data_IF_915285544739
#
_entry.id   IF_915285544739
#
_cell.length_a   1.000
_cell.length_b   1.000
_cell.length_c   1.000
_cell.angle_alpha   90.00
_cell.angle_beta   90.00
_cell.angle_gamma   90.00
#
_symmetry.space_group_name_H-M   'P 1'
#
loop_
_entity.id
_entity.type
_entity.pdbx_description
1 polymer ?
#
# COMPACT_ATOMS: atom_id res chain seq x y z
N UNK A 1 -43.40 10.99 2.48
CA UNK A 1 -42.28 11.89 2.19
C UNK A 1 -41.71 11.75 3.09
N UNK A 2 -40.41 11.89 3.46
CA UNK A 2 -39.29 12.26 3.92
C UNK A 2 -37.84 11.90 3.56
N UNK A 3 -36.95 12.74 2.68
CA UNK A 3 -36.04 12.32 2.32
C UNK A 3 -35.33 12.19 3.42
N UNK A 4 -34.23 11.21 3.36
CA UNK A 4 -32.96 10.45 4.00
C UNK A 4 -31.99 11.72 3.83
N UNK A 5 -32.12 12.51 4.69
CA UNK A 5 -31.03 13.44 4.51
C UNK A 5 -29.76 12.59 4.67
N UNK A 6 -29.00 12.05 3.82
CA UNK A 6 -27.79 12.00 3.35
C UNK A 6 -26.84 12.74 4.15
N UNK A 7 -26.05 12.69 5.04
CA UNK A 7 -25.16 13.71 5.67
C UNK A 7 -24.22 13.67 4.71
N UNK A 8 -23.65 14.84 4.13
CA UNK A 8 -22.82 15.08 2.91
C UNK A 8 -22.04 14.09 3.37
N UNK A 9 -21.33 13.73 2.65
CA UNK A 9 -19.99 13.19 2.48
C UNK A 9 -18.86 14.45 3.14
N UNK A 10 -18.24 14.68 4.59
CA UNK A 10 -17.43 15.49 4.82
C UNK A 10 -16.67 15.99 3.48
N UNK A 11 -16.43 16.44 2.69
CA UNK A 11 -15.37 16.75 1.81
C UNK A 11 -14.34 16.40 2.27
N UNK A 12 -13.14 15.64 1.51
CA UNK A 12 -11.76 15.45 2.35
C UNK A 12 -11.00 16.32 2.20
N UNK A 13 -10.91 17.40 3.55
CA UNK A 13 -10.14 18.56 3.45
C UNK A 13 -9.05 18.47 3.69
N UNK A 14 -7.93 18.93 3.24
CA UNK A 14 -6.14 19.24 3.36
C UNK A 14 -6.06 19.28 4.43
N UNK A 15 -5.31 18.81 5.43
CA UNK A 15 -4.73 19.01 6.51
C UNK A 15 -4.46 20.63 6.61
N UNK A 16 -4.42 21.73 7.56
CA UNK A 16 -3.71 23.11 7.91
C UNK A 16 -2.52 22.82 7.05
N UNK A 17 -1.91 21.90 7.96
CA UNK A 17 -0.15 22.01 7.61
C UNK A 17 0.16 21.83 5.92
N UNK A 18 -0.91 21.44 5.42
CA UNK A 18 -0.82 21.08 3.65
C UNK A 18 -0.83 22.20 3.32
N UNK A 19 -2.03 23.05 3.58
CA UNK A 19 -2.54 24.16 3.12
C UNK A 19 -1.57 25.27 3.16
N UNK A 20 -0.99 25.28 4.60
CA UNK A 20 -0.43 26.08 4.87
C UNK A 20 1.34 26.02 3.82
N UNK A 21 1.69 24.63 3.89
CA UNK A 21 2.87 24.52 2.91
C UNK A 21 2.40 24.92 1.70
N UNK A 22 1.41 24.79 1.20
CA UNK A 22 0.95 24.76 -0.14
C UNK A 22 1.14 26.89 -0.21
N UNK A 23 0.46 27.93 0.45
CA UNK A 23 0.53 28.78 0.17
C UNK A 23 2.14 29.35 0.16
N UNK A 24 2.90 28.97 0.89
CA UNK A 24 4.40 28.85 1.18
C UNK A 24 5.11 28.59 -0.46
N UNK A 25 4.81 27.43 -0.82
CA UNK A 25 5.13 27.12 -2.07
C UNK A 25 4.83 27.46 -3.28
N UNK A 26 3.68 28.59 -3.28
CA UNK A 26 3.50 29.69 -4.26
C UNK A 26 4.27 30.60 -4.47
N UNK A 27 5.48 31.21 -3.24
CA UNK A 27 6.13 32.32 -3.42
C UNK A 27 7.41 31.44 -3.70
N UNK A 28 7.60 30.72 -3.89
CA UNK A 28 8.71 29.72 -4.04
C UNK A 28 9.05 29.80 -5.65
N UNK A 29 10.40 29.89 -6.43
CA UNK A 29 11.18 30.15 -7.70
C UNK A 29 11.00 28.41 -7.93
N UNK A 30 10.93 28.40 -9.28
CA UNK A 30 10.61 26.49 -9.93
C UNK A 30 11.35 26.05 -9.55
N UNK A 31 12.97 26.48 -9.40
CA UNK A 31 13.75 25.79 -9.56
C UNK A 31 14.13 25.25 -8.10
N UNK A 32 14.12 26.72 -7.21
CA UNK A 32 13.64 25.72 -5.59
C UNK A 32 12.90 25.12 -5.06
N UNK A 33 11.73 24.71 -5.84
CA UNK A 33 10.88 23.97 -5.35
C UNK A 33 11.45 22.54 -5.71
N UNK A 34 11.72 22.61 -7.05
CA UNK A 34 12.18 21.21 -7.67
C UNK A 34 13.10 20.93 -6.65
N UNK A 35 14.31 21.55 -6.32
CA UNK A 35 15.60 21.36 -5.25
C UNK A 35 14.42 20.58 -4.04
N UNK A 36 13.94 21.41 -3.62
CA UNK A 36 13.16 20.78 -2.34
C UNK A 36 12.25 19.47 -2.37
N UNK A 37 11.47 19.38 -3.43
CA UNK A 37 10.95 18.15 -3.88
C UNK A 37 11.19 17.04 -4.08
N UNK A 38 13.12 17.07 -4.59
CA UNK A 38 14.08 16.55 -4.74
C UNK A 38 14.91 15.38 -3.05
N UNK A 39 14.26 16.27 -1.75
CA UNK A 39 14.43 16.08 -0.60
C UNK A 39 13.85 14.78 -0.44
N UNK A 40 13.90 13.75 -0.31
CA UNK A 40 13.57 12.46 -0.17
C UNK A 40 13.20 12.16 1.42
N UNK A 41 13.99 12.34 2.14
CA UNK A 41 13.61 12.42 3.50
C UNK A 41 12.81 13.17 4.43
N UNK A 42 11.85 12.58 4.97
CA UNK A 42 10.99 13.05 5.74
C UNK A 42 11.14 14.17 7.22
N UNK A 43 12.27 13.43 7.65
CA UNK A 43 12.62 14.29 8.70
C UNK A 43 13.79 16.11 8.39
N UNK A 44 14.10 15.64 6.90
CA UNK A 44 14.46 17.23 6.60
C UNK A 44 13.33 18.16 6.85
N UNK A 45 13.80 19.43 7.56
CA UNK A 45 12.74 20.88 7.28
C UNK A 45 12.66 20.85 5.89
N UNK A 46 13.28 20.79 5.09
CA UNK A 46 13.28 21.38 3.61
C UNK A 46 11.96 20.39 2.47
N UNK A 47 12.26 19.14 3.09
CA UNK A 47 11.41 18.00 3.11
C UNK A 47 9.55 19.15 1.99
N UNK A 48 9.39 18.78 1.10
CA UNK A 48 7.59 19.12 0.77
C UNK A 48 7.17 18.09 0.80
N UNK A 49 5.54 17.84 1.56
CA UNK A 49 5.06 16.92 1.24
C UNK A 49 4.73 16.19 0.39
N UNK A 50 4.19 14.85 -0.13
CA UNK A 50 3.50 14.59 -1.39
C UNK A 50 2.24 15.05 -2.08
N UNK A 51 1.48 15.45 -0.58
CA UNK A 51 0.11 16.20 -1.23
C UNK A 51 0.56 17.49 -1.77
N UNK A 52 1.07 18.15 -1.32
CA UNK A 52 2.02 19.22 -1.16
C UNK A 52 2.43 19.72 -3.25
N UNK A 53 3.25 18.64 -3.20
CA UNK A 53 3.51 18.01 -4.81
C UNK A 53 2.93 17.98 -5.65
N UNK A 54 1.52 16.89 -5.61
CA UNK A 54 0.63 16.68 -6.23
C UNK A 54 -0.55 17.63 -6.79
N UNK A 55 -0.31 18.92 -5.45
CA UNK A 55 -1.26 19.72 -5.68
C UNK A 55 -0.64 20.78 -7.10
N UNK A 56 1.03 21.09 -6.50
CA UNK A 56 1.79 21.73 -7.77
C UNK A 56 1.75 21.02 -8.75
N UNK A 57 1.60 20.15 -8.68
CA UNK A 57 2.01 19.19 -10.27
C UNK A 57 1.05 19.08 -11.14
N UNK A 58 -0.29 19.49 -10.41
CA UNK A 58 -1.90 19.40 -10.70
C UNK A 58 -2.16 21.11 -11.73
N UNK A 59 -1.55 22.01 -10.88
CA UNK A 59 -1.46 23.46 -11.01
C UNK A 59 -1.32 23.66 -12.25
N UNK A 60 0.19 22.96 -12.92
CA UNK A 60 0.60 22.94 -13.91
C UNK A 60 -0.52 22.88 -15.27
N UNK A 61 -1.15 22.03 -14.77
CA UNK A 61 -2.25 22.22 -16.34
C UNK A 61 -2.77 23.45 -16.55
N UNK A 62 -2.76 24.46 -15.88
CA UNK A 62 -3.39 25.94 -16.23
C UNK A 62 -2.13 26.40 -17.07
N UNK A 63 -1.15 25.84 -17.26
CA UNK A 63 0.13 26.88 -17.42
C UNK A 63 0.08 26.38 -18.78
N UNK A 64 -0.11 25.01 -19.09
CA UNK A 64 0.35 24.54 -20.19
C UNK A 64 1.88 24.36 -20.44
N UNK A 65 2.62 24.15 -19.72
CA UNK A 65 3.84 24.46 -19.20
C UNK A 65 4.65 22.50 -19.39
N UNK A 66 4.57 21.37 -20.31
CA UNK A 66 4.79 20.24 -20.31
C UNK A 66 6.44 20.18 -19.36
N UNK A 67 7.38 21.12 -19.92
CA UNK A 67 8.52 21.08 -19.05
C UNK A 67 8.50 21.15 -17.66
N UNK A 68 7.64 22.17 -16.65
CA UNK A 68 7.59 22.00 -15.46
C UNK A 68 7.01 20.91 -15.01
N UNK A 69 5.76 19.99 -15.86
CA UNK A 69 4.84 19.19 -15.76
C UNK A 69 5.93 17.67 -15.42
N UNK A 70 6.57 17.79 -16.40
CA UNK A 70 7.58 16.53 -16.56
C UNK A 70 8.85 16.27 -15.48
N UNK A 71 9.22 17.42 -15.07
CA UNK A 71 10.01 17.08 -13.87
C UNK A 71 9.72 17.71 -12.30
N UNK A 72 8.14 17.41 -12.49
CA UNK A 72 6.97 17.17 -11.14
C UNK A 72 7.12 15.56 -11.19
N UNK A 73 6.21 15.40 -12.58
CA UNK A 73 5.74 14.10 -12.50
C UNK A 73 7.08 13.03 -12.57
N UNK A 74 8.36 13.21 -12.51
CA UNK A 74 9.28 12.33 -12.55
C UNK A 74 9.22 11.96 -10.87
N UNK A 75 9.71 13.91 -10.15
CA UNK A 75 9.80 13.45 -8.53
C UNK A 75 8.24 13.33 -7.82
N UNK A 76 7.22 12.47 -8.25
CA UNK A 76 6.10 12.27 -7.99
C UNK A 76 5.84 10.68 -8.00
N UNK A 77 6.59 10.28 -9.56
CA UNK A 77 6.76 8.63 -9.76
C UNK A 77 7.57 8.18 -8.40
N UNK A 78 8.71 9.15 -8.60
CA UNK A 78 9.84 8.58 -7.69
C UNK A 78 9.56 8.23 -6.17
N UNK A 79 8.65 9.24 -5.92
CA UNK A 79 7.80 9.19 -4.39
C UNK A 79 7.00 7.80 -3.99
N UNK A 80 6.55 7.64 -5.24
CA UNK A 80 5.29 6.39 -5.18
C UNK A 80 5.48 5.57 -5.02
N UNK A 81 7.07 5.13 -6.19
CA UNK A 81 7.88 3.65 -5.75
C UNK A 81 8.60 3.96 -5.31
N UNK A 82 9.36 5.04 -4.06
CA UNK A 82 9.55 4.62 -2.42
C UNK A 82 8.89 3.93 -1.46
N UNK A 83 6.97 4.31 -1.71
CA UNK A 83 6.37 4.10 -0.73
C UNK A 83 5.87 2.89 -0.93
N UNK A 84 6.05 2.39 -2.07
CA UNK A 84 5.60 0.93 -2.87
C UNK A 84 6.63 -0.11 -2.12
N UNK A 85 6.58 -1.38 -1.65
CA UNK A 85 7.25 -2.02 -1.14
C UNK A 85 8.40 -2.69 -1.80
N UNK A 86 9.73 -2.72 -1.61
CA UNK A 86 10.83 -2.60 -2.22
C UNK A 86 10.62 -4.64 -2.45
N UNK A 87 10.61 -5.19 -3.92
CA UNK A 87 11.18 -6.02 -4.50
C UNK A 87 12.15 -6.63 -4.30
N UNK A 88 12.89 -5.55 -4.12
CA UNK A 88 14.96 -6.06 -4.20
C UNK A 88 15.16 -6.31 -2.79
N UNK A 89 15.47 -8.01 -2.38
CA UNK A 89 16.70 -7.84 -1.16
C UNK A 89 17.91 -8.34 -1.45
N UNK A 90 18.80 -7.56 -0.89
CA UNK A 90 20.01 -8.24 -0.68
C UNK A 90 20.49 -9.23 0.38
N UNK A 91 20.71 -10.59 -0.07
CA UNK A 91 21.15 -11.51 0.62
C UNK A 91 22.59 -12.10 0.84
N UNK A 92 23.57 -12.18 1.29
CA UNK A 92 24.60 -12.57 0.49
C UNK A 92 25.18 -11.95 -0.19
N UNK A 93 25.60 -10.65 -0.14
CA UNK A 93 25.84 -10.45 -1.38
C UNK A 93 25.42 -10.50 -2.91
N UNK A 94 23.87 -11.50 -2.62
CA UNK A 94 23.21 -11.33 -3.75
C UNK A 94 21.89 -10.65 -4.19
N UNK A 95 21.49 -10.20 -5.00
CA UNK A 95 20.52 -9.54 -5.15
C UNK A 95 19.44 -10.45 -5.51
N UNK A 96 18.45 -10.61 -4.94
CA UNK A 96 17.27 -11.50 -4.39
C UNK A 96 15.87 -10.45 -5.21
N UNK A 97 15.20 -10.95 -6.49
CA UNK A 97 14.12 -10.04 -6.81
C UNK A 97 12.88 -11.05 -6.45
N UNK A 98 11.76 -10.70 -5.50
CA UNK A 98 10.60 -11.28 -5.54
C UNK A 98 9.95 -10.45 -6.68
N UNK A 99 9.24 -11.64 -7.88
CA UNK A 99 8.56 -11.41 -8.81
C UNK A 99 7.52 -11.13 -8.22
N UNK A 100 6.52 -11.61 -7.67
CA UNK A 100 5.31 -11.19 -7.32
C UNK A 100 5.25 -9.58 -6.70
N UNK A 101 6.18 -9.36 -6.07
CA UNK A 101 5.74 -8.66 -5.69
C UNK A 101 6.44 -6.77 -6.52
N UNK A 102 7.37 -7.13 -7.60
CA UNK A 102 7.64 -6.64 -8.50
C UNK A 102 6.32 -6.80 -9.67
N UNK A 103 5.52 -7.28 -9.89
CA UNK A 103 4.37 -7.22 -10.94
C UNK A 103 3.41 -6.32 -10.12
N UNK A 104 3.13 -6.87 -8.70
CA UNK A 104 2.47 -5.60 -8.42
C UNK A 104 2.59 -4.64 -8.08
N UNK A 105 4.18 -3.82 -7.94
CA UNK A 105 4.93 -2.39 -7.99
C UNK A 105 4.31 -2.08 -9.56
N UNK A 106 4.71 -2.72 -11.04
CA UNK A 106 4.82 -2.44 -12.29
C UNK A 106 2.89 -2.29 -12.43
N UNK A 107 2.09 -2.92 -12.23
CA UNK A 107 0.64 -2.70 -12.19
C UNK A 107 0.22 -1.86 -11.48
N UNK A 108 0.82 -0.98 -9.91
CA UNK A 108 0.41 -0.07 -9.33
C UNK A 108 1.00 1.50 -10.19
N UNK A 109 2.50 1.65 -11.00
CA UNK A 109 2.91 2.90 -11.55
C UNK A 109 2.55 2.47 -12.63
N UNK A 110 1.95 1.63 -13.65
CA UNK A 110 1.15 1.72 -15.15
C UNK A 110 -0.07 2.52 -14.29
N UNK A 111 -1.01 2.08 -14.05
CA UNK A 111 -1.90 2.73 -12.80
C UNK A 111 -2.57 4.05 -12.76
N UNK A 112 -0.93 4.33 -11.48
CA UNK A 112 -0.46 6.00 -11.42
C UNK A 112 -0.63 6.79 -12.91
N UNK A 113 -0.02 6.00 -13.64
CA UNK A 113 0.50 7.11 -14.96
C UNK A 113 -0.80 7.52 -15.74
N UNK A 114 -1.57 6.41 -15.53
CA UNK A 114 -3.06 6.31 -16.79
C UNK A 114 -3.97 7.81 -15.71
N UNK A 115 -3.67 7.18 -14.34
CA UNK A 115 -4.63 8.19 -13.34
C UNK A 115 -4.22 9.57 -13.65
N UNK A 116 -2.69 9.88 -13.72
CA UNK A 116 -2.12 11.28 -13.93
C UNK A 116 -2.51 11.75 -15.59
N UNK A 117 -2.83 10.83 -16.51
CA UNK A 117 -3.11 11.43 -17.77
C UNK A 117 -4.50 11.28 -17.83
N UNK A 118 -5.29 11.06 -17.19
CA UNK A 118 -7.07 10.95 -17.19
C UNK A 118 -7.28 12.59 -16.64
N UNK A 119 -6.39 12.78 -15.08
CA UNK A 119 -6.45 14.34 -14.73
C UNK A 119 -6.12 15.00 -15.39
N UNK A 120 -5.16 14.97 -15.79
CA UNK A 120 -4.38 16.13 -16.58
C UNK A 120 -5.43 16.32 -18.32
N UNK A 121 -6.48 15.64 -18.47
CA UNK A 121 -7.69 15.83 -19.47
C UNK A 121 -8.53 16.42 -19.09
N UNK A 122 -8.96 16.53 -17.89
CA UNK A 122 -10.28 16.80 -17.05
C UNK A 122 -10.19 16.35 -15.80
N UNK A 123 -10.15 15.82 -15.23
CA UNK A 123 -10.27 14.38 -14.22
C UNK A 123 -10.04 15.13 -13.11
N UNK A 124 -10.46 14.59 -11.86
CA UNK A 124 -10.45 14.81 -10.34
C UNK A 124 -9.51 13.50 -9.78
N UNK A 125 -8.94 12.48 -10.55
CA UNK A 125 -8.49 11.29 -10.79
C UNK A 125 -7.58 11.41 -9.91
N UNK A 126 -7.13 12.49 -9.67
CA UNK A 126 -5.64 12.89 -8.41
C UNK A 126 -6.16 13.90 -6.91
N UNK A 127 -7.26 13.80 -6.75
CA UNK A 127 -8.14 14.89 -5.39
C UNK A 127 -7.92 14.14 -4.32
N UNK A 128 -7.88 12.96 -4.75
CA UNK A 128 -7.96 11.97 -3.38
C UNK A 128 -6.32 11.84 -2.49
N UNK A 129 -5.30 12.14 -3.85
CA UNK A 129 -3.74 12.10 -3.32
C UNK A 129 -3.09 13.43 -2.94
N UNK A 130 -4.25 14.64 -3.26
CA UNK A 130 -3.71 15.72 -2.83
C UNK A 130 -4.20 15.95 -1.47
N UNK A 131 -5.11 15.16 -0.78
CA UNK A 131 -5.22 15.01 0.19
C UNK A 131 -4.91 14.39 1.22
N UNK A 132 -5.13 12.57 1.08
CA UNK A 132 -3.96 11.49 1.86
C UNK A 132 -3.70 10.97 0.98
N UNK A 133 -1.99 11.24 0.99
CA UNK A 133 -1.41 10.54 -0.48
C UNK A 133 -0.89 9.57 -0.35
N UNK A 134 -0.47 9.31 1.47
CA UNK A 134 0.03 8.01 1.84
C UNK A 134 -1.42 6.89 1.31
N UNK A 135 -3.23 6.93 1.97
CA UNK A 135 -3.74 6.01 2.21
C UNK A 135 -4.32 5.95 0.58
N UNK A 136 -3.61 7.09 -0.28
CA UNK A 136 -4.10 6.83 -1.73
C UNK A 136 -2.99 5.72 -2.54
N UNK A 137 -1.85 6.37 -2.02
CA UNK A 137 -0.93 5.03 -2.02
C UNK A 137 -1.13 3.34 -1.63
N UNK A 138 -1.60 3.36 -0.39
CA UNK A 138 -1.90 2.45 0.11
C UNK A 138 -2.99 1.52 -0.87
N UNK A 139 -3.91 2.05 -0.97
CA UNK A 139 -4.96 1.69 -1.90
C UNK A 139 -4.83 1.67 -3.39
N UNK A 140 -3.75 1.73 -4.30
CA UNK A 140 -3.47 1.85 -5.34
C UNK A 140 -2.90 0.36 -5.14
N UNK A 141 -2.01 0.02 -4.33
CA UNK A 141 -1.25 -1.32 -3.85
C UNK A 141 -1.96 -2.30 -4.09
N UNK A 142 -2.66 -1.86 -2.95
CA UNK A 142 -4.37 -2.87 -2.90
C UNK A 142 -4.78 -3.85 -4.30
N UNK A 143 -5.22 -2.65 -4.97
CA UNK A 143 -6.11 -2.79 -6.46
C UNK A 143 -4.96 -3.57 -7.26
N UNK A 144 -3.55 -2.81 -7.44
CA UNK A 144 -2.89 -3.34 -8.08
C UNK A 144 -2.76 -5.12 -8.07
N UNK A 145 -2.75 -5.68 -6.69
CA UNK A 145 -2.66 -6.32 -5.89
C UNK A 145 -3.41 -7.44 -6.55
N UNK A 146 -4.31 -7.19 -6.29
CA UNK A 146 -6.07 -7.52 -6.63
C UNK A 146 -6.44 -8.14 -8.18
N UNK A 147 -5.68 -6.95 -9.11
CA UNK A 147 -5.12 -7.34 -10.91
C UNK A 147 -4.20 -8.21 -10.71
N UNK A 148 -3.04 -8.41 -10.31
CA UNK A 148 -1.78 -9.70 -10.53
C UNK A 148 -2.76 -10.54 -9.95
N UNK A 149 -3.55 -10.49 -9.06
CA UNK A 149 -3.91 -12.03 -8.46
C UNK A 149 -5.29 -12.73 -9.40
N UNK A 150 -5.75 -11.52 -9.90
CA UNK A 150 -6.86 -12.08 -10.33
C UNK A 150 -6.30 -12.39 -12.24
N UNK A 151 -5.31 -11.88 -12.48
CA UNK A 151 -4.67 -12.65 -13.94
C UNK A 151 -3.99 -13.67 -13.27
N UNK A 152 -3.30 -14.21 -13.02
CA UNK A 152 -2.99 -15.47 -12.37
C UNK A 152 -3.97 -16.83 -12.22
N UNK A 153 -4.74 -16.29 -12.35
CA UNK A 153 -5.99 -16.75 -11.70
C UNK A 153 -6.68 -17.48 -13.10
N UNK A 154 -6.67 -16.41 -14.27
CA UNK A 154 -7.15 -16.82 -15.51
C UNK A 154 -6.13 -17.23 -15.91
N UNK A 155 -4.49 -17.34 -16.22
CA UNK A 155 -3.79 -17.98 -16.93
C UNK A 155 -3.56 -19.51 -16.17
N UNK A 156 -4.20 -19.76 -15.04
CA UNK A 156 -3.89 -21.32 -15.12
C UNK A 156 -4.44 -22.10 -15.82
N UNK A 157 -3.21 -23.32 -16.13
CA UNK A 157 -4.34 -23.76 -16.88
C UNK A 157 -5.44 -24.40 -15.88
N UNK A 158 -6.30 -24.91 -17.03
CA UNK A 158 -7.36 -26.07 -16.40
C UNK A 158 -7.20 -26.88 -16.69
N UNK A 159 -6.70 -27.96 -15.47
CA UNK A 159 -6.39 -29.56 -15.10
C UNK A 159 -7.47 -30.24 -15.96
N UNK A 160 -7.41 -30.86 -16.68
CA UNK A 160 -8.77 -31.88 -16.57
C UNK A 160 -8.25 -33.57 -16.40
N UNK A 161 -8.78 -34.14 -15.23
CA UNK A 161 -8.41 -35.58 -14.69
C UNK A 161 -8.81 -36.44 -16.24
N UNK A 162 -7.59 -37.25 -16.70
CA UNK A 162 -7.58 -37.69 -17.84
C UNK A 162 -9.14 -39.27 -17.60
N UNK A 163 -9.47 -39.71 -16.54
CA UNK A 163 -9.78 -41.15 -15.99
C UNK A 163 -10.88 -40.65 -15.64
N UNK A 164 -11.87 -39.16 -14.61
CA UNK A 164 -13.06 -38.83 -14.72
C UNK A 164 -13.24 -37.63 -15.76
N UNK A 165 -12.62 -37.30 -16.76
CA UNK A 165 -13.38 -36.14 -17.59
C UNK A 165 -13.92 -34.46 -16.60
N UNK A 166 -13.79 -34.83 -15.50
CA UNK A 166 -13.89 -33.76 -14.50
C UNK A 166 -13.02 -32.38 -14.31
N UNK A 167 -13.61 -31.10 -14.70
CA UNK A 167 -12.16 -30.13 -14.37
C UNK A 167 -12.16 -30.23 -13.27
N UNK A 168 -10.43 -30.52 -13.01
CA UNK A 168 -10.18 -30.41 -11.60
C UNK A 168 -8.96 -28.88 -11.27
N UNK A 169 -9.81 -27.63 -10.65
CA UNK A 169 -8.88 -26.79 -10.51
C UNK A 169 -7.49 -27.24 -10.18
N UNK A 170 -6.12 -27.24 -11.31
CA UNK A 170 -5.02 -27.11 -10.47
C UNK A 170 -4.46 -26.78 -9.18
N UNK A 171 -4.85 -27.32 -7.83
CA UNK A 171 -4.28 -27.03 -6.85
C UNK A 171 -2.49 -26.76 -6.85
N UNK A 172 -1.69 -26.10 -7.63
CA UNK A 172 -0.70 -25.99 -7.35
C UNK A 172 -0.53 -24.54 -7.48
N UNK A 173 -1.03 -23.70 -6.23
CA UNK A 173 -0.61 -22.86 -5.55
C UNK A 173 -0.14 -23.03 -3.90
N UNK A 174 0.92 -23.88 -3.79
CA UNK A 174 1.87 -23.92 -2.94
C UNK A 174 2.32 -22.73 -2.10
N UNK A 175 1.92 -22.32 -1.50
CA UNK A 175 2.06 -21.05 -0.98
C UNK A 175 1.76 -19.43 -1.17
N UNK A 176 0.40 -19.19 -1.34
CA UNK A 176 -0.76 -18.27 -1.52
C UNK A 176 -1.29 -17.70 0.20
N UNK A 177 -0.55 -17.17 0.73
CA UNK A 177 -0.92 -16.59 2.36
C UNK A 177 -2.08 -15.95 2.05
N UNK A 178 -3.32 -17.09 2.49
CA UNK A 178 -4.30 -16.92 2.60
C UNK A 178 -4.17 -16.32 4.03
N UNK A 179 -4.61 -14.76 3.83
CA UNK A 179 -4.67 -13.61 4.90
C UNK A 179 -4.17 -12.09 4.60
N UNK A 180 -4.54 -12.33 2.50
CA UNK A 180 -3.24 -11.08 2.30
C UNK A 180 -4.00 -9.30 2.19
N UNK A 181 -5.41 -8.97 2.98
CA UNK A 181 -5.74 -8.17 3.16
C UNK A 181 -5.84 -7.09 4.13
N UNK A 182 -5.32 -8.29 5.35
CA UNK A 182 -5.00 -7.33 6.67
C UNK A 182 -3.44 -7.22 6.61
N UNK A 183 -2.78 -7.68 6.01
CA UNK A 183 -0.98 -7.68 5.89
C UNK A 183 -0.65 -6.33 5.36
N UNK A 184 -1.54 -5.98 4.84
CA UNK A 184 -0.96 -4.56 3.97
C UNK A 184 -0.38 -3.61 4.77
N UNK A 185 -0.61 -3.87 6.33
CA UNK A 185 -0.29 -2.67 6.78
C UNK A 185 1.11 -3.18 7.48
N UNK A 186 1.24 -4.24 7.91
CA UNK A 186 2.42 -5.04 8.70
C UNK A 186 3.48 -4.84 7.16
N UNK A 187 3.35 -5.12 5.96
CA UNK A 187 3.82 -4.91 5.24
C UNK A 187 4.80 -3.43 4.43
N UNK A 188 4.03 -2.48 5.09
CA UNK A 188 3.85 -1.26 4.45
C UNK A 188 5.46 -0.12 5.19
N UNK A 189 6.50 0.62 4.46
CA UNK A 189 7.92 0.96 4.83
C UNK A 189 7.33 2.16 5.78
N UNK A 190 6.55 3.01 5.19
CA UNK A 190 5.77 4.47 5.94
C UNK A 190 5.76 4.23 7.27
N UNK A 191 4.52 2.79 7.81
CA UNK A 191 4.68 2.86 8.90
C UNK A 191 5.28 2.39 9.82
N UNK A 192 6.37 1.62 9.38
CA UNK A 192 7.78 0.69 9.86
C UNK A 192 7.84 1.32 11.30
N UNK A 193 8.22 3.01 11.27
CA UNK A 193 8.62 3.31 12.67
C UNK A 193 7.81 2.95 13.96
N UNK A 194 6.60 3.34 13.45
CA UNK A 194 5.11 3.96 14.29
C UNK A 194 4.87 2.31 14.37
N UNK A 195 5.12 1.32 13.38
CA UNK A 195 4.25 0.01 13.39
C UNK A 195 5.03 -0.85 14.62
N UNK A 196 6.55 -0.39 14.43
CA UNK A 196 7.26 -0.83 15.39
C UNK A 196 7.01 -0.80 16.78
N UNK A 197 6.57 0.34 16.99
CA UNK A 197 6.63 1.02 18.34
C UNK A 197 4.69 0.30 18.96
N UNK A 198 3.99 0.61 17.72
CA UNK A 198 2.62 -0.48 17.90
C UNK A 198 2.58 -1.58 18.29
N UNK A 199 3.02 -2.29 17.62
CA UNK A 199 3.71 -3.85 17.91
C UNK A 199 4.51 -4.02 19.18
N UNK A 200 5.48 -2.99 20.11
CA UNK A 200 5.68 -3.60 21.54
C UNK A 200 4.66 -3.08 22.21
N UNK A 201 3.60 -2.15 21.95
CA UNK A 201 2.66 -2.13 22.90
C UNK A 201 1.12 -2.97 23.00
N UNK A 202 1.35 -4.06 22.08
CA UNK A 202 0.69 -4.67 22.09
C UNK A 202 0.65 -5.96 23.46
N UNK A 203 -0.30 -6.77 23.66
CA UNK A 203 -0.50 -8.11 24.43
C UNK A 203 0.36 -8.95 23.63
N UNK A 204 1.16 -9.40 25.01
CA UNK A 204 2.22 -10.96 24.72
C UNK A 204 1.67 -12.09 23.82
N UNK A 205 0.28 -12.19 24.48
CA UNK A 205 -0.13 -12.99 22.88
C UNK A 205 -0.54 -12.33 21.33
N UNK A 206 -0.64 -11.72 21.13
CA UNK A 206 -0.88 -10.76 19.73
C UNK A 206 0.50 -10.28 19.42
N UNK A 207 1.76 -9.66 20.27
CA UNK A 207 2.65 -10.03 20.01
C UNK A 207 3.24 -10.88 19.22
N UNK A 208 3.24 -11.75 19.65
CA UNK A 208 3.85 -13.20 19.34
C UNK A 208 2.97 -13.69 17.80
N UNK A 209 1.84 -13.84 17.66
CA UNK A 209 1.31 -14.08 16.68
C UNK A 209 1.63 -13.15 15.52
N UNK A 210 1.84 -11.57 15.60
CA UNK A 210 2.56 -10.68 14.77
C UNK A 210 3.61 -10.74 14.45
N UNK A 211 4.56 -10.96 15.38
CA UNK A 211 5.97 -11.31 15.35
C UNK A 211 6.48 -12.46 14.52
N UNK A 212 5.48 -13.80 14.62
CA UNK A 212 5.71 -15.03 13.90
C UNK A 212 5.40 -14.72 12.11
N UNK A 213 3.53 -13.85 12.29
CA UNK A 213 3.10 -13.74 11.15
C UNK A 213 4.62 -12.93 10.05
N UNK A 214 4.98 -12.13 10.82
CA UNK A 214 6.26 -11.26 10.11
C UNK A 214 7.50 -11.91 9.66
N UNK A 215 7.31 -13.00 10.36
CA UNK A 215 8.51 -14.01 9.60
C UNK A 215 8.07 -14.85 9.11
N UNK A 216 7.13 -15.09 8.58
CA UNK A 216 6.05 -15.96 7.69
C UNK A 216 6.30 -17.29 7.56
N UNK A 217 5.98 -17.64 8.83
CA UNK A 217 5.27 -18.11 9.44
C UNK A 217 3.88 -19.14 9.45
N UNK A 218 3.00 -19.59 8.74
CA UNK A 218 1.73 -20.10 8.18
C UNK A 218 1.23 -20.35 9.70
N UNK A 219 0.22 -19.76 9.28
CA UNK A 219 -1.22 -20.17 10.51
C UNK A 219 -1.34 -21.42 11.15
N UNK A 220 -1.44 -22.46 9.98
CA UNK A 220 -1.45 -23.44 10.54
C UNK A 220 -0.93 -24.15 9.32
N UNK A 221 -0.40 -25.46 9.24
CA UNK A 221 0.42 -26.58 8.64
C UNK A 221 -0.21 -27.99 8.58
N UNK A 222 -0.38 -28.47 7.32
CA UNK A 222 -1.26 -29.62 7.49
C UNK A 222 0.41 -30.39 7.20
N UNK A 223 1.63 -30.18 6.82
CA UNK A 223 2.61 -30.99 6.89
C UNK A 223 3.81 -31.06 7.72
N UNK A 224 4.00 -31.77 8.71
CA UNK A 224 4.40 -31.62 9.56
C UNK A 224 6.21 -31.31 9.55
N UNK A 225 7.01 -31.45 8.63
CA UNK A 225 7.91 -30.83 8.54
C UNK A 225 8.02 -29.04 8.29
N UNK A 226 6.52 -28.60 8.45
CA UNK A 226 6.25 -26.70 8.05
C UNK A 226 5.95 -26.55 9.42
N UNK A 227 7.05 -26.19 10.31
CA UNK A 227 5.99 -25.26 11.79
C UNK A 227 5.03 -24.28 11.69
N UNK A 228 3.91 -24.47 12.18
CA UNK A 228 3.15 -23.64 11.69
C UNK A 228 2.91 -22.78 13.39
N UNK A 229 2.18 -21.58 13.00
CA UNK A 229 2.14 -20.84 14.83
C UNK A 229 1.28 -21.53 15.50
N UNK A 230 -0.06 -22.61 14.99
CA UNK A 230 -0.98 -22.87 16.21
C UNK A 230 0.13 -24.12 16.31
N UNK A 231 0.82 -24.86 16.25
CA UNK A 231 1.53 -25.69 16.62
C UNK A 231 2.54 -25.29 17.27
N UNK A 232 3.76 -24.03 17.30
CA UNK A 232 4.62 -23.21 18.14
C UNK A 232 3.89 -22.71 19.33
N UNK A 233 2.55 -22.32 19.55
CA UNK A 233 2.05 -21.52 20.48
C UNK A 233 1.00 -22.35 21.41
N UNK A 234 0.92 -24.02 20.96
CA UNK A 234 0.03 -24.68 20.94
C UNK A 234 -1.40 -24.46 21.72
N UNK A 235 -1.77 -24.23 20.40
CA UNK A 235 -3.28 -23.07 20.62
C UNK A 235 -3.92 -23.71 19.03
N UNK A 236 -5.27 -23.70 19.04
CA UNK A 236 -5.88 -24.15 18.01
C UNK A 236 -5.91 -22.79 16.92
N UNK A 237 -6.04 -23.22 15.63
CA UNK A 237 -6.01 -22.65 14.29
C UNK A 237 -7.19 -20.95 14.85
N UNK A 238 -8.14 -21.48 15.13
CA UNK A 238 -9.36 -20.12 15.49
C UNK A 238 -8.63 -18.97 16.26
N UNK A 239 -7.71 -19.68 17.15
CA UNK A 239 -7.82 -19.24 18.06
C UNK A 239 -6.38 -17.69 17.67
N UNK A 240 -5.34 -18.45 16.85
CA UNK A 240 -4.79 -17.87 15.85
C UNK A 240 -5.22 -16.72 15.53
N UNK A 241 -6.15 -16.76 14.67
CA UNK A 241 -7.11 -15.93 13.66
C UNK A 241 -7.48 -14.94 14.33
N UNK A 242 -7.93 -15.36 15.38
CA UNK A 242 -8.74 -14.46 16.56
C UNK A 242 -7.72 -13.46 17.15
N UNK A 243 -6.63 -13.76 17.75
CA UNK A 243 -5.61 -13.14 18.44
C UNK A 243 -4.87 -11.81 17.19
N UNK A 244 -4.57 -12.41 15.96
CA UNK A 244 -4.35 -11.78 14.70
C UNK A 244 -5.32 -10.85 14.46
N UNK A 245 -6.53 -11.27 14.29
CA UNK A 245 -7.59 -9.83 13.82
C UNK A 245 -7.97 -9.05 14.97
N UNK A 246 -7.42 -9.52 16.20
CA UNK A 246 -7.27 -8.16 17.05
C UNK A 246 -6.19 -7.38 17.18
N UNK A 247 -4.97 -7.92 16.99
CA UNK A 247 -4.12 -7.35 16.73
C UNK A 247 -3.51 -6.35 15.54
N UNK A 248 -4.45 -6.75 14.80
CA UNK A 248 -4.20 -6.05 13.47
C UNK A 248 -5.47 -4.50 13.84
N UNK A 249 -6.37 -5.01 14.30
CA UNK A 249 -7.61 -4.15 15.00
C UNK A 249 -6.89 -2.55 15.70
N UNK A 250 -5.91 -3.51 16.65
CA UNK A 250 -5.00 -2.56 17.61
C UNK A 250 -4.19 -1.58 16.58
N UNK A 251 -3.63 -2.19 15.98
CA UNK A 251 -2.53 -1.65 15.17
C UNK A 251 -3.31 -0.82 14.25
N UNK A 252 -3.88 -1.03 13.73
CA UNK A 252 -5.30 0.10 12.75
C UNK A 252 -5.58 1.50 13.31
N UNK A 253 -5.60 1.00 14.89
CA UNK A 253 -6.15 2.16 15.55
C UNK A 253 -5.36 3.36 16.03
N UNK A 254 -3.87 2.20 16.48
CA UNK A 254 -2.69 2.92 16.95
C UNK A 254 -2.15 4.26 15.73
N UNK A 255 -2.45 3.31 14.27
CA UNK A 255 -1.61 4.12 13.14
C UNK A 255 -3.10 5.09 12.71
N UNK A 256 -4.22 5.28 13.41
CA UNK A 256 -5.17 6.16 13.12
C UNK A 256 -5.74 5.73 11.55
N UNK A 257 -5.96 4.68 11.06
CA UNK A 257 -6.85 4.43 9.91
C UNK A 257 -7.86 3.88 10.21
N UNK A 258 -8.16 3.59 11.37
CA UNK A 258 -9.89 3.38 11.64
C UNK A 258 -9.93 1.79 11.33
N UNK A 259 -11.27 1.85 12.10
CA UNK A 259 -11.89 0.06 11.64
C UNK A 259 -12.56 -0.02 10.65
N UNK A 260 -12.00 -1.01 9.42
CA UNK A 260 -13.29 -1.20 8.60
C UNK A 260 -14.35 -1.85 9.17
N UNK A 261 -15.36 -1.64 8.97
CA UNK A 261 -16.46 -1.83 8.92
C UNK A 261 -16.70 -3.00 7.90
#
# INVERSE_FOLDING_TARGET
>A
MNPRTIPPLSKYTRMTEVEAEIASLETLGFDELIARCEISDRSNPGYIRSESLVHRMRATRSDNNDARFNRLFVLFLRRIARALPRAERTVDGKVLVDAATKDINDAALDRIRLLVTLDRSGGDRLDFYEVHFDEAVAKLRLSARRRVSARAERETPIEVDDDSGVLVASAQTTGAHANDADDAILSDPIFRPRLLAAIEALPQEQKEVITMTLANIPSQSSDPDIASISGLLHCDPRTVHNRRKRAIAALRQALGLGEDK
#
